data_IF_043258495947
#
_entry.id   IF_043258495947
#
_cell.length_a   1.000
_cell.length_b   1.000
_cell.length_c   1.000
_cell.angle_alpha   90.00
_cell.angle_beta   90.00
_cell.angle_gamma   90.00
#
_symmetry.space_group_name_H-M   'P 1'
#
loop_
_entity.id
_entity.type
_entity.pdbx_description
1 polymer ?
#
# COMPACT_ATOMS: atom_id res chain seq x y z
N UNK A 1 -29.09 6.37 10.07
CA UNK A 1 -28.39 6.56 9.38
C UNK A 1 -27.73 5.33 9.69
N UNK A 2 -28.20 4.63 8.05
CA UNK A 2 -26.89 3.44 8.56
C UNK A 2 -25.68 3.56 7.55
N UNK A 3 -24.21 3.58 8.75
CA UNK A 3 -23.41 4.50 7.90
C UNK A 3 -22.58 3.36 7.70
N UNK A 4 -21.19 2.95 6.74
CA UNK A 4 -20.28 1.93 6.52
C UNK A 4 -18.91 2.78 6.59
N UNK A 5 -18.00 2.51 7.34
CA UNK A 5 -16.87 3.25 6.87
C UNK A 5 -15.82 2.09 6.67
N UNK A 6 -14.96 2.68 5.49
CA UNK A 6 -13.72 2.15 5.08
C UNK A 6 -12.21 2.87 6.24
N UNK A 7 -11.26 2.33 5.99
CA UNK A 7 -10.36 2.81 6.98
C UNK A 7 -9.15 1.85 6.27
N UNK A 8 -8.53 2.59 5.04
CA UNK A 8 -7.44 1.66 4.39
C UNK A 8 -5.70 2.37 4.85
N UNK A 9 -5.11 1.34 4.46
CA UNK A 9 -3.82 1.76 4.53
C UNK A 9 -3.20 3.30 3.60
N UNK A 10 -1.98 2.95 3.28
CA UNK A 10 -1.37 3.94 2.56
C UNK A 10 -1.75 3.18 1.04
N UNK A 11 -2.77 3.89 0.11
CA UNK A 11 -3.75 3.83 -0.93
C UNK A 11 -2.52 4.13 -1.97
N UNK A 12 -1.90 2.63 -2.76
CA UNK A 12 -1.35 2.84 -4.24
C UNK A 12 -1.29 1.97 -5.09
N UNK A 13 -1.25 2.02 -6.41
CA UNK A 13 -1.55 1.47 -7.50
C UNK A 13 -1.74 2.10 -8.91
N UNK A 14 -2.53 1.96 -9.89
CA UNK A 14 -2.82 2.52 -11.54
C UNK A 14 -3.30 3.81 -10.39
N UNK A 15 -2.47 4.96 -11.52
CA UNK A 15 -3.22 6.38 -11.45
C UNK A 15 -4.07 6.57 -12.27
N UNK A 16 -5.05 7.32 -12.25
CA UNK A 16 -6.02 7.75 -13.21
C UNK A 16 -6.31 9.27 -13.17
N UNK A 17 -5.97 10.22 -12.29
CA UNK A 17 -5.11 11.73 -12.26
C UNK A 17 -4.40 11.90 -12.78
N UNK A 18 -4.20 13.44 -13.39
CA UNK A 18 -2.84 13.38 -14.52
C UNK A 18 -1.83 14.29 -12.68
N UNK A 19 -2.42 14.37 -11.55
CA UNK A 19 -1.78 14.73 -10.59
C UNK A 19 -0.94 13.49 -9.54
N UNK A 20 0.00 13.44 -8.37
CA UNK A 20 0.40 12.76 -8.03
C UNK A 20 -0.54 13.00 -6.42
N UNK A 21 -1.12 12.24 -5.38
CA UNK A 21 -1.66 12.53 -4.14
C UNK A 21 -0.55 11.85 -3.20
N UNK A 22 -0.65 12.26 -2.23
CA UNK A 22 0.05 12.00 -1.04
C UNK A 22 0.41 10.02 -0.67
N UNK A 23 -0.06 9.39 -1.03
CA UNK A 23 0.07 7.93 -1.28
C UNK A 23 1.25 7.63 -1.99
N UNK A 24 0.95 8.27 -3.63
CA UNK A 24 1.66 8.08 -4.79
C UNK A 24 3.00 8.84 -4.68
N UNK A 25 2.93 9.86 -4.26
CA UNK A 25 4.41 10.29 -3.96
C UNK A 25 5.51 9.79 -3.20
N UNK A 26 4.84 9.18 -1.57
CA UNK A 26 5.60 8.47 -1.04
C UNK A 26 6.50 7.21 -1.68
N UNK A 27 5.62 6.49 -3.15
CA UNK A 27 6.31 5.64 -3.71
C UNK A 27 7.55 6.49 -4.84
N UNK A 28 6.66 7.89 -5.06
CA UNK A 28 8.12 8.36 -5.97
C UNK A 28 9.39 8.79 -5.14
N UNK A 29 9.18 9.46 -3.90
CA UNK A 29 10.40 9.40 -2.83
C UNK A 29 11.33 7.57 -3.00
N UNK A 30 10.21 6.62 -2.53
CA UNK A 30 11.19 5.61 -2.50
C UNK A 30 12.08 5.26 -3.39
N UNK A 31 11.32 5.64 -4.96
CA UNK A 31 12.54 5.28 -5.94
C UNK A 31 13.37 5.99 -6.20
N UNK A 32 13.52 7.30 -5.34
CA UNK A 32 14.48 8.01 -5.21
C UNK A 32 15.27 7.71 -4.29
N UNK A 33 15.27 6.62 -3.56
CA UNK A 33 16.01 6.07 -2.44
C UNK A 33 15.74 6.48 -0.90
N UNK A 34 14.27 7.41 -1.13
CA UNK A 34 14.72 8.48 0.24
C UNK A 34 13.03 7.84 0.58
N UNK A 35 13.18 7.52 2.41
CA UNK A 35 11.86 6.91 3.29
C UNK A 35 11.89 8.10 3.68
N UNK A 36 9.87 8.68 3.24
CA UNK A 36 10.03 10.56 3.58
C UNK A 36 9.50 10.08 5.30
N UNK A 37 9.13 8.84 5.86
CA UNK A 37 8.92 8.62 7.14
C UNK A 37 9.37 7.99 7.92
N UNK A 38 10.55 7.87 7.65
CA UNK A 38 11.89 6.88 8.39
C UNK A 38 11.04 5.94 8.95
N UNK A 39 9.99 5.10 8.24
CA UNK A 39 9.76 4.23 8.43
C UNK A 39 10.13 2.54 7.97
N UNK A 40 10.05 1.38 9.02
CA UNK A 40 11.05 0.39 8.28
C UNK A 40 10.00 -0.28 8.00
N UNK A 41 8.89 -0.29 7.57
CA UNK A 41 7.88 -1.10 6.66
C UNK A 41 6.89 -0.16 6.35
N UNK A 42 6.12 -0.64 5.30
CA UNK A 42 4.82 -0.02 4.99
C UNK A 42 3.90 -0.86 4.87
N UNK A 43 2.52 0.12 4.92
CA UNK A 43 1.57 -0.78 4.59
C UNK A 43 0.61 0.17 3.29
N UNK A 44 0.19 -1.55 2.49
CA UNK A 44 -0.67 -0.56 1.26
C UNK A 44 -1.46 -1.20 0.99
N UNK A 45 -2.24 -0.56 0.85
CA UNK A 45 -3.35 -1.21 -0.26
C UNK A 45 -3.82 -0.92 -1.20
N UNK A 46 -4.10 -1.77 -2.48
CA UNK A 46 -4.30 -1.32 -3.61
C UNK A 46 -5.62 -0.47 -3.63
N UNK A 47 -5.65 0.59 -4.66
CA UNK A 47 -6.74 1.45 -4.56
C UNK A 47 -8.00 0.58 -5.55
N UNK A 48 -7.55 -0.56 -6.71
CA UNK A 48 -8.69 -0.96 -6.84
C UNK A 48 -9.54 -2.15 -5.61
N UNK A 49 -8.96 -2.39 -4.79
CA UNK A 49 -9.45 -3.58 -3.30
C UNK A 49 -10.42 -2.49 -2.84
N UNK A 50 -9.06 -1.30 -2.29
CA UNK A 50 -10.20 -0.22 -1.61
C UNK A 50 -11.72 0.21 -2.14
N UNK A 51 -11.94 0.44 -3.77
CA UNK A 51 -12.56 1.24 -4.70
C UNK A 51 -14.32 -0.63 -4.64
N UNK A 52 -12.96 -1.48 -4.55
CA UNK A 52 -14.47 -2.62 -4.81
C UNK A 52 -14.92 -3.06 -3.31
N UNK A 53 -14.00 -2.38 -2.39
CA UNK A 53 -14.57 -2.77 -0.95
C UNK A 53 -15.87 -1.85 -0.69
N UNK A 54 -15.55 -0.31 -1.08
CA UNK A 54 -16.85 0.08 -1.03
C UNK A 54 -17.91 -0.47 -1.79
N UNK A 55 -17.92 -0.52 -2.66
CA UNK A 55 -19.01 -1.13 -3.67
C UNK A 55 -19.40 -2.03 -2.99
N UNK A 56 -18.83 -3.18 -2.92
CA UNK A 56 -18.91 -4.44 -1.64
C UNK A 56 -20.20 -4.29 -0.90
N UNK A 57 -19.47 -3.14 -0.02
CA UNK A 57 -19.86 -2.67 1.32
C UNK A 57 -21.62 -2.16 1.00
N UNK A 58 -21.64 -1.31 0.00
CA UNK A 58 -23.05 -0.90 -0.20
C UNK A 58 -23.88 -1.83 -0.96
N UNK A 59 -23.60 -2.60 -1.26
CA UNK A 59 -24.31 -3.42 -2.10
C UNK A 59 -24.40 -5.18 -1.12
N UNK A 60 -24.19 -5.02 0.11
CA UNK A 60 -24.11 -5.85 1.37
C UNK A 60 -25.41 -5.74 2.37
N UNK A 61 -26.31 -6.39 2.55
CA UNK A 61 -27.20 -5.55 3.92
C UNK A 61 -27.12 -6.37 4.12
N UNK A 62 -25.82 -6.25 5.24
CA UNK A 62 -25.55 -6.74 6.39
C UNK A 62 -24.06 -6.54 6.78
N UNK A 63 -23.64 -5.40 5.88
CA UNK A 63 -22.59 -4.95 6.08
C UNK A 63 -22.82 -3.56 7.11
N UNK A 64 -21.91 -3.70 7.95
CA UNK A 64 -21.74 -2.19 9.13
C UNK A 64 -20.53 -2.56 9.97
N UNK A 65 -20.55 -0.94 10.21
CA UNK A 65 -19.52 -0.04 11.16
C UNK A 65 -18.50 -0.16 10.60
N UNK A 66 -17.39 -0.65 10.57
CA UNK A 66 -15.75 0.15 10.21
C UNK A 66 -15.61 -1.19 9.59
N UNK A 67 -14.60 -1.21 8.63
CA UNK A 67 -13.48 -2.03 7.90
C UNK A 67 -12.68 -1.57 7.42
N UNK A 68 -11.18 -2.33 8.16
CA UNK A 68 -9.86 -1.88 7.87
C UNK A 68 -9.77 -2.56 6.38
N UNK A 69 -8.65 -1.96 5.71
CA UNK A 69 -8.52 -2.39 4.45
C UNK A 69 -6.96 -2.13 4.09
N UNK A 70 -6.44 -3.55 3.70
CA UNK A 70 -5.04 -3.14 4.21
C UNK A 70 -4.13 -4.58 3.27
N UNK A 71 -2.85 -4.14 2.45
CA UNK A 71 -2.52 -5.69 2.26
C UNK A 71 -2.49 -6.88 2.64
N UNK A 72 -1.61 -7.55 2.24
CA UNK A 72 -2.16 -8.73 2.17
C UNK A 72 -0.35 -9.50 3.38
N UNK A 73 0.51 -8.24 3.19
CA UNK A 73 1.96 -8.30 3.61
C UNK A 73 2.17 -6.99 4.00
N UNK A 74 2.83 -6.80 5.14
CA UNK A 74 3.69 -5.75 5.42
C UNK A 74 5.10 -5.56 4.53
N UNK A 75 5.36 -4.45 3.76
CA UNK A 75 6.09 -4.44 2.90
C UNK A 75 7.61 -3.58 3.99
N UNK A 76 8.54 -4.77 3.94
CA UNK A 76 9.81 -3.74 4.41
C UNK A 76 10.23 -2.87 3.43
N UNK A 77 11.37 -2.43 3.73
CA UNK A 77 12.27 -1.22 2.79
C UNK A 77 12.87 -2.17 2.04
N UNK A 78 13.39 -3.61 2.76
CA UNK A 78 13.57 -4.28 1.45
C UNK A 78 13.34 -5.18 0.21
N UNK A 79 12.08 -5.23 1.13
CA UNK A 79 11.04 -5.87 -0.04
C UNK A 79 10.55 -4.94 -1.08
N UNK A 80 10.47 -3.81 -0.59
CA UNK A 80 10.13 -2.62 -1.74
C UNK A 80 11.41 -2.33 -2.65
N UNK A 81 12.26 -1.91 -2.24
CA UNK A 81 13.73 -2.08 -2.77
C UNK A 81 13.93 -2.78 -3.97
N UNK A 82 13.54 -4.39 -3.42
CA UNK A 82 13.74 -5.41 -4.39
C UNK A 82 12.50 -4.97 -5.74
N UNK A 83 11.52 -4.79 -5.58
CA UNK A 83 10.29 -4.68 -6.23
C UNK A 83 11.08 -3.06 -6.82
N UNK A 84 11.37 -2.27 -6.97
CA UNK A 84 11.66 -0.83 -7.03
C UNK A 84 12.93 -1.20 -7.95
N UNK A 85 13.96 -2.25 -7.85
CA UNK A 85 15.23 -2.63 -8.90
C UNK A 85 14.70 -2.79 -10.20
N UNK A 86 13.49 -3.21 -10.30
CA UNK A 86 12.89 -3.47 -11.50
C UNK A 86 13.02 -2.69 -12.35
N UNK A 87 13.26 -1.14 -11.96
CA UNK A 87 12.54 0.06 -12.67
C UNK A 87 14.01 1.08 -12.37
N UNK A 88 14.63 1.10 -11.57
CA UNK A 88 15.63 1.54 -10.74
C UNK A 88 16.68 0.73 -10.10
N UNK A 89 17.31 -0.08 -11.43
CA UNK A 89 18.71 -0.93 -10.92
C UNK A 89 19.44 -0.52 -9.76
N UNK A 90 19.97 0.39 -9.42
CA UNK A 90 21.02 0.83 -8.79
C UNK A 90 20.01 1.68 -7.52
N UNK A 91 18.67 1.61 -7.32
CA UNK A 91 18.30 1.94 -5.83
C UNK A 91 19.11 1.34 -4.97
N UNK A 92 18.96 2.19 -3.80
CA UNK A 92 19.56 1.74 -2.81
C UNK A 92 18.31 3.15 -1.37
N UNK A 93 17.62 2.56 -0.49
CA UNK A 93 16.62 3.17 -0.20
C UNK A 93 17.55 3.38 1.59
N UNK A 94 18.05 4.17 1.98
CA UNK A 94 18.84 4.84 3.03
C UNK A 94 18.19 3.96 3.92
N UNK A 95 18.94 3.55 5.05
CA UNK A 95 18.44 2.90 5.87
C UNK A 95 19.54 3.58 7.46
N UNK A 96 19.04 4.72 7.47
CA UNK A 96 19.95 5.59 8.10
C UNK A 96 19.86 5.67 9.75
N UNK A 97 19.60 4.64 10.27
CA UNK A 97 19.62 4.35 11.78
C UNK A 97 20.48 2.86 12.28
N UNK A 98 21.52 2.32 12.17
CA UNK A 98 21.52 1.03 13.51
C UNK A 98 20.91 -0.02 12.89
N UNK A 99 22.01 -0.77 12.50
CA UNK A 99 22.17 -2.28 12.70
C UNK A 99 21.70 -3.07 14.13
N UNK A 100 21.13 -2.86 14.77
CA UNK A 100 19.86 -3.65 15.83
C UNK A 100 18.99 -4.13 14.89
N UNK A 101 19.36 -5.50 14.85
CA UNK A 101 18.02 -6.69 14.70
C UNK A 101 16.84 -6.13 15.24
N UNK A 102 16.17 -5.31 15.02
CA UNK A 102 14.77 -4.75 15.19
C UNK A 102 14.29 -5.57 15.21
N UNK A 103 13.20 -7.12 16.27
CA UNK A 103 12.68 -7.90 15.94
C UNK A 103 11.03 -7.34 14.94
N UNK A 104 11.21 -7.91 13.30
CA UNK A 104 10.60 -7.46 12.86
C UNK A 104 9.18 -7.93 13.71
N UNK A 105 8.98 -8.53 14.65
CA UNK A 105 7.69 -9.10 14.98
C UNK A 105 7.46 -7.88 16.38
N UNK A 106 8.22 -7.42 16.78
CA UNK A 106 7.65 -5.99 17.23
C UNK A 106 6.91 -4.77 16.56
N UNK A 107 7.97 -4.62 15.20
CA UNK A 107 7.55 -3.47 14.27
C UNK A 107 5.95 -3.78 13.68
N UNK A 108 5.81 -5.46 13.43
CA UNK A 108 4.55 -5.71 12.87
C UNK A 108 3.13 -6.13 13.41
N UNK A 109 2.73 -4.73 14.03
CA UNK A 109 1.58 -5.16 14.90
C UNK A 109 0.43 -5.77 13.25
N UNK A 110 -0.35 -6.90 13.57
CA UNK A 110 -0.97 -7.79 12.53
C UNK A 110 -2.14 -7.14 12.54
N UNK A 111 -3.25 -6.51 11.42
CA UNK A 111 -4.41 -6.06 11.66
C UNK A 111 -4.88 -7.15 10.58
N UNK A 112 -6.32 -7.11 11.43
CA UNK A 112 -7.31 -8.04 10.65
C UNK A 112 -8.01 -7.72 9.85
N UNK A 113 -7.87 -8.54 8.26
CA UNK A 113 -8.80 -7.67 7.30
C UNK A 113 -10.01 -8.80 6.95
N UNK A 114 -9.70 -9.68 8.16
CA UNK A 114 -11.20 -10.54 7.88
C UNK A 114 -12.36 -10.38 7.43
N UNK A 115 -12.77 -9.07 7.70
CA UNK A 115 -13.97 -8.00 7.84
C UNK A 115 -14.21 -7.91 6.62
N UNK A 116 -12.97 -7.20 5.84
CA UNK A 116 -13.28 -6.54 4.56
C UNK A 116 -13.33 -7.97 3.68
N UNK A 117 -12.92 -9.43 3.88
CA UNK A 117 -13.06 -10.60 3.11
C UNK A 117 -14.18 -11.11 3.24
N UNK A 118 -15.35 -11.34 4.40
CA UNK A 118 -15.89 -11.41 4.57
C UNK A 118 -17.24 -10.34 3.62
N UNK A 119 -17.15 -9.23 2.95
CA UNK A 119 -17.54 -9.18 1.69
C UNK A 119 -17.28 -9.57 0.51
N UNK A 120 -16.29 -10.42 0.09
CA UNK A 120 -15.72 -11.48 -0.44
C UNK A 120 -14.76 -10.06 -1.42
N UNK A 121 -14.37 -9.30 -0.73
CA UNK A 121 -13.06 -9.00 -1.61
C UNK A 121 -11.13 -9.76 -1.41
N UNK A 122 -10.72 -10.19 -2.48
CA UNK A 122 -10.13 -10.73 -3.20
C UNK A 122 -8.56 -9.15 -2.81
N UNK A 123 -7.25 -9.50 -2.23
CA UNK A 123 -6.27 -8.32 -2.16
C UNK A 123 -5.25 -8.85 -3.66
N UNK A 124 -5.11 -7.56 -4.29
CA UNK A 124 -4.33 -7.85 -5.10
C UNK A 124 -2.50 -7.93 -3.92
N UNK A 125 -1.91 -8.75 -4.23
CA UNK A 125 -0.70 -8.75 -3.95
C UNK A 125 0.25 -7.31 -4.11
N UNK A 126 0.91 -6.97 -2.82
CA UNK A 126 1.39 -5.89 -2.37
C UNK A 126 2.52 -5.44 -3.81
N UNK A 127 3.39 -6.17 -3.86
CA UNK A 127 4.29 -5.81 -5.05
C UNK A 127 3.62 -5.80 -6.13
N UNK A 128 2.40 -6.84 -6.93
CA UNK A 128 1.83 -5.94 -7.68
C UNK A 128 1.44 -4.60 -7.88
N UNK A 129 1.12 -4.00 -6.73
CA UNK A 129 0.55 -2.81 -6.59
C UNK A 129 1.59 -1.88 -6.97
N UNK A 130 2.77 -2.26 -5.80
CA UNK A 130 3.85 -1.34 -6.59
C UNK A 130 4.60 -1.30 -7.44
N UNK A 131 4.60 -2.48 -8.77
CA UNK A 131 4.87 -2.65 -10.11
C UNK A 131 3.62 -1.76 -10.55
N UNK A 132 2.37 -1.93 -10.42
CA UNK A 132 1.36 -1.61 -11.81
C UNK A 132 1.25 0.61 -11.11
N UNK A 133 2.14 0.97 -10.01
CA UNK A 133 2.25 2.20 -9.13
C UNK A 133 3.26 3.01 -10.61
N UNK A 134 4.29 2.23 -10.24
CA UNK A 134 5.65 2.53 -10.62
C UNK A 134 5.54 2.76 -12.60
N UNK A 135 4.69 1.84 -12.57
CA UNK A 135 4.56 1.76 -14.61
C UNK A 135 3.60 2.88 -14.44
N UNK A 136 2.41 3.11 -14.54
CA UNK A 136 1.25 4.45 -14.10
C UNK A 136 2.61 5.63 -13.80
N UNK A 137 2.81 6.01 -12.92
CA UNK A 137 3.53 6.71 -13.11
C UNK A 137 4.79 7.35 -14.04
N UNK A 138 5.22 6.22 -14.45
CA UNK A 138 5.91 6.26 -16.19
C UNK A 138 5.44 6.87 -17.35
N UNK A 139 4.19 5.77 -17.46
CA UNK A 139 3.04 6.27 -18.72
C UNK A 139 2.91 7.62 -18.51
N UNK A 140 2.42 8.60 -17.42
CA UNK A 140 2.06 9.76 -17.27
C UNK A 140 3.12 10.57 -16.73
N UNK A 141 4.40 10.31 -17.44
CA UNK A 141 5.37 11.22 -16.88
C UNK A 141 5.85 12.13 -15.50
N UNK A 142 5.13 11.48 -14.94
CA UNK A 142 5.23 11.34 -13.14
C UNK A 142 6.21 11.19 -12.35
N UNK A 143 7.37 10.36 -12.97
CA UNK A 143 8.83 9.49 -12.55
C UNK A 143 9.33 9.39 -13.51
#
# INVERSE_FOLDING_TARGET
MDLIVMNPGIVIGPILQPTLNFSVGVVVELTKGKDPFMSKSYRFADVRDVSLAHIKALETPSANGRYIIDGPVIATLKDIEKVLREFVPYLCIGDDKNNEDIDLDLVTYKVSVEKVRSLGTEFIPTETSLRDTVFSLKEKCLM
#
